data_IF_203151605562
#
_entry.id   IF_203151605562
#
_cell.length_a   1.000
_cell.length_b   1.000
_cell.length_c   1.000
_cell.angle_alpha   90.00
_cell.angle_beta   90.00
_cell.angle_gamma   90.00
#
_symmetry.space_group_name_H-M   'P 1'
#
loop_
_entity.id
_entity.type
_entity.pdbx_description
1 polymer ?
#
# COMPACT_ATOMS: atom_id res chain seq x y z
N UNK A 1 -2.33 -5.17 -3.25
CA UNK A 1 -3.11 -4.07 -2.44
C UNK A 1 -4.29 -4.61 -2.49
N UNK A 2 -5.22 -4.82 -3.69
CA UNK A 2 -6.47 -5.16 -3.17
C UNK A 2 -6.56 -6.42 -2.41
N UNK A 3 -5.58 -7.41 -1.78
CA UNK A 3 -5.77 -8.35 -0.79
C UNK A 3 -4.95 -7.86 0.78
N UNK A 4 -5.00 -6.59 0.76
CA UNK A 4 -3.74 -6.41 2.04
C UNK A 4 -5.08 -6.54 2.93
N UNK A 5 -4.58 -6.99 4.45
CA UNK A 5 -5.65 -7.58 5.63
C UNK A 5 -5.02 -6.54 6.54
N UNK A 6 -5.69 -6.05 7.60
CA UNK A 6 -5.77 -5.68 8.89
C UNK A 6 -4.85 -6.23 9.58
N UNK A 7 -4.29 -7.48 9.61
CA UNK A 7 -4.04 -7.99 10.53
C UNK A 7 -2.21 -7.85 10.20
N UNK A 8 -2.17 -7.12 9.01
CA UNK A 8 -0.94 -7.09 8.37
C UNK A 8 -0.29 -5.54 9.31
N UNK A 9 -1.27 -4.92 9.50
CA UNK A 9 -0.52 -3.43 10.04
C UNK A 9 -0.04 -3.41 11.20
N UNK A 10 1.38 -3.92 11.57
CA UNK A 10 2.13 -3.51 12.78
C UNK A 10 2.84 -2.81 12.93
N UNK A 11 3.11 -2.58 14.13
CA UNK A 11 4.25 -1.31 15.21
C UNK A 11 5.71 -2.36 14.89
N UNK A 12 6.30 -1.47 14.00
CA UNK A 12 7.88 -2.44 13.74
C UNK A 12 9.16 -1.74 14.56
N UNK A 13 9.45 -2.20 15.65
CA UNK A 13 10.74 -1.46 16.18
C UNK A 13 12.04 -1.42 15.46
N UNK A 14 12.60 -0.41 15.31
CA UNK A 14 14.31 -0.09 14.38
C UNK A 14 14.84 0.59 15.20
N UNK A 15 16.12 0.34 15.35
CA UNK A 15 17.21 1.04 15.58
C UNK A 15 17.89 1.97 14.30
N UNK A 16 18.26 2.93 14.50
CA UNK A 16 18.49 4.07 13.55
C UNK A 16 19.72 5.02 14.67
N UNK A 17 21.11 5.17 13.94
CA UNK A 17 21.81 5.96 14.73
C UNK A 17 21.77 5.39 16.16
N UNK A 18 21.47 4.00 16.73
CA UNK A 18 21.06 4.07 18.17
C UNK A 18 20.10 4.48 18.84
N UNK A 19 19.44 4.60 18.12
CA UNK A 19 17.75 5.83 18.44
C UNK A 19 17.09 4.85 18.70
N UNK A 20 16.45 4.32 19.34
CA UNK A 20 15.10 3.55 18.54
C UNK A 20 13.91 4.37 18.74
N UNK A 21 13.17 3.68 17.44
CA UNK A 21 11.90 4.19 16.96
C UNK A 21 11.41 3.36 16.43
N UNK A 22 9.57 3.60 16.35
CA UNK A 22 8.63 2.76 16.33
C UNK A 22 7.99 3.52 14.79
N UNK A 23 7.77 2.61 13.78
CA UNK A 23 6.95 2.57 12.69
C UNK A 23 6.12 1.77 12.70
N UNK A 24 4.91 2.45 12.27
CA UNK A 24 3.44 1.89 11.58
C UNK A 24 3.95 1.87 10.89
N UNK A 25 3.22 0.60 9.45
CA UNK A 25 3.34 -0.24 8.55
C UNK A 25 2.47 -1.26 8.23
N UNK A 26 2.85 -1.79 7.36
CA UNK A 26 2.05 -3.00 6.59
C UNK A 26 3.18 -3.86 6.40
N UNK A 27 3.68 -4.84 6.95
CA UNK A 27 4.43 -6.70 6.60
C UNK A 27 3.55 -7.32 5.78
N UNK A 28 3.98 -7.20 4.89
CA UNK A 28 3.45 -8.12 3.60
C UNK A 28 4.72 -8.98 2.86
N UNK A 29 3.89 -10.20 2.57
CA UNK A 29 4.79 -10.98 1.62
C UNK A 29 4.69 -10.63 0.04
N UNK A 30 5.53 -10.44 -1.06
CA UNK A 30 5.02 -10.17 -2.45
C UNK A 30 5.03 -11.52 -2.93
N UNK A 31 3.48 -11.50 -3.87
CA UNK A 31 3.10 -12.45 -4.57
C UNK A 31 4.13 -13.01 -5.78
N UNK A 32 4.88 -12.05 -5.94
CA UNK A 32 5.83 -12.64 -6.94
C UNK A 32 6.97 -13.91 -6.58
N UNK A 33 7.20 -14.65 -7.48
CA UNK A 33 8.05 -15.77 -6.34
C UNK A 33 7.16 -16.42 -5.52
N UNK A 34 6.23 -16.42 -5.16
CA UNK A 34 5.34 -17.33 -3.76
C UNK A 34 5.30 -18.51 -3.84
N UNK A 35 5.00 -19.23 -5.33
CA UNK A 35 4.90 -20.32 -4.97
C UNK A 35 6.17 -21.13 -4.92
N UNK A 36 7.66 -20.38 -6.15
CA UNK A 36 9.30 -20.76 -5.81
C UNK A 36 9.48 -20.62 -4.55
N UNK A 37 9.76 -19.62 -3.77
CA UNK A 37 10.59 -19.28 -2.58
C UNK A 37 9.71 -18.67 -1.74
N UNK A 38 8.48 -19.02 -1.52
CA UNK A 38 7.59 -18.44 -0.48
C UNK A 38 7.36 -16.83 -1.06
N UNK A 39 7.85 -16.23 -1.63
CA UNK A 39 7.54 -14.60 -1.76
C UNK A 39 8.77 -13.96 -1.12
N UNK A 40 9.15 -12.37 -1.53
CA UNK A 40 10.04 -11.54 -0.41
C UNK A 40 9.00 -10.58 0.52
N UNK A 41 9.20 -11.03 1.82
CA UNK A 41 9.08 -10.34 3.16
C UNK A 41 9.52 -8.98 2.89
N UNK A 42 8.21 -7.88 3.19
CA UNK A 42 8.71 -6.49 2.76
C UNK A 42 8.09 -5.93 4.19
N UNK A 43 8.35 -4.94 5.05
CA UNK A 43 7.55 -4.07 5.89
C UNK A 43 7.04 -2.76 4.87
N UNK A 44 6.49 -2.03 4.52
CA UNK A 44 6.03 -1.47 4.11
C UNK A 44 5.57 -0.20 4.93
N UNK A 45 6.51 1.14 5.49
CA UNK A 45 5.70 2.13 6.21
C UNK A 45 4.29 2.89 6.28
N UNK A 46 4.09 3.51 6.96
CA UNK A 46 2.78 3.94 6.40
C UNK A 46 3.03 5.52 6.70
N UNK A 47 2.96 6.59 5.96
CA UNK A 47 2.29 8.18 5.80
C UNK A 47 1.84 8.83 7.76
N UNK A 48 2.01 9.85 7.86
CA UNK A 48 0.99 10.38 8.59
C UNK A 48 -0.54 10.35 8.46
N UNK A 49 -0.27 10.95 6.95
CA UNK A 49 -2.23 10.82 6.56
C UNK A 49 -2.65 9.27 6.39
N UNK A 50 -1.39 8.66 5.81
CA UNK A 50 -2.23 7.49 5.43
C UNK A 50 -2.78 6.49 7.26
N UNK A 51 -2.02 7.14 8.07
CA UNK A 51 -2.60 6.02 9.22
C UNK A 51 -4.01 7.36 10.07
N UNK A 52 -4.37 8.12 9.46
CA UNK A 52 -5.04 9.04 10.30
C UNK A 52 -6.15 8.35 9.36
N UNK A 53 -6.32 8.41 8.00
CA UNK A 53 -7.51 7.56 6.94
C UNK A 53 -7.49 6.22 7.89
N UNK A 54 -6.54 5.47 8.07
CA UNK A 54 -6.87 3.94 8.26
C UNK A 54 -7.21 4.00 9.81
N UNK A 55 -7.31 4.80 10.16
CA UNK A 55 -8.08 4.88 11.77
C UNK A 55 -9.47 5.45 12.00
N UNK A 56 -9.26 6.19 10.77
CA UNK A 56 -11.19 6.15 10.64
C UNK A 56 -11.51 5.54 10.30
N UNK A 57 -11.21 4.56 9.17
CA UNK A 57 -11.81 3.62 8.33
C UNK A 57 -12.51 2.38 8.93
N UNK A 58 -14.06 2.59 7.93
CA UNK A 58 -14.68 1.46 8.96
C UNK A 58 -14.20 0.23 8.38
N UNK A 59 -13.76 -0.51 9.82
CA UNK A 59 -13.59 -1.92 9.44
C UNK A 59 -14.73 -3.13 9.15
N UNK A 60 -14.84 -3.29 7.82
CA UNK A 60 -15.53 -3.91 7.16
C UNK A 60 -15.09 -5.58 6.87
N UNK A 61 -14.91 -6.63 7.91
CA UNK A 61 -14.46 -7.84 7.26
C UNK A 61 -12.74 -7.64 7.55
N UNK A 62 -11.68 -8.40 6.77
CA UNK A 62 -10.84 -9.00 7.38
C UNK A 62 -9.43 -7.52 6.16
N UNK A 63 -9.93 -7.37 5.14
CA UNK A 63 -9.10 -6.84 4.26
C UNK A 63 -9.59 -5.19 4.50
N UNK A 64 -8.21 -4.21 3.90
CA UNK A 64 -8.63 -2.98 4.59
C UNK A 64 -9.28 -1.96 3.20
N UNK A 65 -9.43 -2.49 1.93
CA UNK A 65 -10.00 -2.21 1.08
C UNK A 65 -11.37 -3.18 0.69
N UNK A 66 -12.44 -2.25 0.82
CA UNK A 66 -13.55 -3.08 0.63
C UNK A 66 -14.82 -2.55 -0.57
N UNK A 67 -15.33 -3.30 -1.27
CA UNK A 67 -16.38 -2.73 -2.14
C UNK A 67 -17.42 -1.83 -1.84
N UNK A 68 -18.61 -1.46 -2.31
CA UNK A 68 -19.73 -0.96 -1.72
C UNK A 68 -20.53 -1.78 -0.73
N UNK A 69 -20.60 -3.42 -1.22
CA UNK A 69 -21.18 -4.93 -0.64
C UNK A 69 -20.33 -4.81 0.64
N UNK A 70 -19.39 -4.45 1.32
CA UNK A 70 -18.57 -4.79 2.28
C UNK A 70 -17.39 -5.91 2.08
N UNK A 71 -17.44 -6.29 0.43
CA UNK A 71 -16.49 -7.44 0.02
C UNK A 71 -14.84 -7.32 -0.30
N UNK A 72 -14.11 -7.78 -0.14
CA UNK A 72 -12.70 -7.96 -0.83
C UNK A 72 -12.92 -7.10 -2.17
N UNK A 73 -11.91 -6.12 -2.69
CA UNK A 73 -11.47 -5.85 -3.91
C UNK A 73 -11.15 -7.06 -4.43
N UNK A 74 -11.35 -7.07 -5.73
CA UNK A 74 -10.60 -8.38 -6.57
C UNK A 74 -9.03 -7.32 -7.26
N UNK A 75 -8.12 -7.87 -7.89
CA UNK A 75 -7.46 -6.70 -8.35
C UNK A 75 -8.07 -6.25 -9.48
N UNK A 76 -9.07 -6.95 -10.58
CA UNK A 76 -9.69 -6.34 -11.42
C UNK A 76 -10.95 -5.33 -11.32
N UNK A 77 -11.42 -5.32 -10.10
CA UNK A 77 -12.37 -4.51 -10.14
C UNK A 77 -11.72 -3.25 -9.09
N UNK A 78 -10.67 -3.59 -8.31
CA UNK A 78 -9.95 -2.39 -7.86
C UNK A 78 -9.24 -1.49 -8.86
N UNK A 79 -9.22 -2.26 -10.12
CA UNK A 79 -8.35 -1.25 -11.26
C UNK A 79 -9.32 -0.10 -11.78
N UNK A 80 -10.72 -0.84 -11.88
CA UNK A 80 -12.04 0.00 -12.63
C UNK A 80 -12.01 1.06 -11.68
N UNK A 81 -12.11 0.60 -10.17
CA UNK A 81 -12.88 1.70 -9.13
C UNK A 81 -11.73 2.65 -9.58
N UNK A 82 -10.35 2.93 -9.53
CA UNK A 82 -9.55 3.56 -9.41
C UNK A 82 -10.03 4.30 -11.03
N UNK A 83 -10.11 3.89 -11.59
CA UNK A 83 -10.46 4.53 -13.61
C UNK A 83 -11.95 5.22 -12.94
N UNK A 84 -12.64 4.56 -12.37
CA UNK A 84 -14.25 5.73 -11.60
C UNK A 84 -13.22 6.72 -10.93
N UNK A 85 -13.02 6.60 -9.86
CA UNK A 85 -12.55 7.98 -8.95
C UNK A 85 -11.92 8.66 -9.62
N UNK A 86 -11.12 8.17 -10.77
CA UNK A 86 -10.16 9.71 -11.30
C UNK A 86 -11.13 10.73 -12.51
N UNK A 87 -12.30 9.77 -12.93
CA UNK A 87 -13.63 10.47 -13.58
C UNK A 87 -14.14 11.56 -12.65
N UNK A 88 -14.47 10.62 -11.41
CA UNK A 88 -15.32 11.80 -10.02
C UNK A 88 -14.16 12.90 -9.95
N UNK A 89 -13.10 12.62 -9.69
CA UNK A 89 -11.80 13.84 -9.43
C UNK A 89 -11.74 14.61 -10.33
N UNK A 90 -12.52 14.45 -12.01
CA UNK A 90 -12.65 15.32 -12.95
C UNK A 90 -10.80 15.41 -13.44
N UNK A 91 -10.57 14.26 -13.65
CA UNK A 91 -9.10 13.99 -13.75
C UNK A 91 -8.62 13.69 -15.35
N UNK A 92 -7.81 13.49 -16.16
CA UNK A 92 -7.72 13.15 -17.25
C UNK A 92 -7.50 11.60 -17.34
N UNK A 93 -8.20 10.80 -18.58
CA UNK A 93 -8.15 9.67 -18.50
C UNK A 93 -6.61 8.60 -18.92
N UNK A 94 -6.30 7.49 -18.55
CA UNK A 94 -5.10 6.58 -18.37
C UNK A 94 -4.29 7.25 -17.07
N UNK A 95 -5.07 7.25 -16.33
CA UNK A 95 -4.29 7.49 -14.32
C UNK A 95 -4.89 6.21 -14.07
N UNK A 96 -3.57 4.91 -13.92
CA UNK A 96 -3.87 3.81 -13.22
C UNK A 96 -3.33 3.81 -11.98
N UNK A 97 -3.24 2.91 -11.48
CA UNK A 97 -2.86 2.45 -9.72
C UNK A 97 -1.16 1.96 -10.41
N UNK A 98 -1.06 1.25 -11.47
CA UNK A 98 0.06 1.01 -12.02
C UNK A 98 1.16 2.34 -12.01
N UNK A 99 0.26 3.46 -12.78
CA UNK A 99 0.99 4.39 -13.16
C UNK A 99 1.03 5.53 -11.66
N UNK A 100 0.40 4.96 -10.38
CA UNK A 100 0.49 5.83 -8.88
C UNK A 100 1.56 4.72 -8.36
N UNK A 101 2.17 3.94 -8.52
CA UNK A 101 3.10 3.00 -8.33
C UNK A 101 4.61 3.60 -8.93
N UNK A 102 4.19 3.72 -10.20
CA UNK A 102 5.77 4.81 -10.62
C UNK A 102 5.67 6.17 -10.19
N UNK A 103 4.61 6.65 -10.05
CA UNK A 103 5.04 8.37 -9.74
C UNK A 103 5.80 8.08 -8.57
N UNK A 104 4.67 7.44 -7.51
CA UNK A 104 5.23 7.39 -6.11
C UNK A 104 7.33 6.57 -6.68
N UNK A 105 7.65 6.38 -7.20
CA UNK A 105 9.30 5.53 -7.10
C UNK A 105 9.79 6.79 -7.52
N UNK A 106 8.86 7.55 -8.85
CA UNK A 106 10.00 8.78 -8.98
C UNK A 106 10.09 9.55 -7.68
N UNK A 107 9.14 10.14 -7.13
CA UNK A 107 9.38 10.76 -5.85
C UNK A 107 10.20 10.32 -5.15
N UNK A 108 10.27 9.14 -4.55
CA UNK A 108 11.27 8.46 -3.48
C UNK A 108 13.06 8.43 -4.31
N UNK A 109 12.79 8.53 -5.26
CA UNK A 109 14.43 8.39 -5.83
C UNK A 109 14.75 10.20 -6.17
N UNK A 110 13.40 11.30 -6.24
CA UNK A 110 13.79 12.32 -6.14
C UNK A 110 14.66 13.01 -4.99
N UNK A 111 13.77 12.32 -3.88
CA UNK A 111 13.60 12.39 -2.39
C UNK A 111 15.35 11.50 -1.69
N UNK A 112 16.11 11.32 -2.59
CA UNK A 112 17.36 10.72 -2.43
C UNK A 112 17.40 8.83 -1.71
N UNK A 113 16.02 8.61 -2.12
CA UNK A 113 15.83 7.05 -1.86
C UNK A 113 16.74 6.17 -2.25
N UNK A 114 17.91 5.65 -2.05
CA UNK A 114 18.05 4.97 -2.64
C UNK A 114 17.47 3.34 -3.20
N UNK A 115 18.11 3.17 -4.70
CA UNK A 115 17.66 2.04 -5.06
C UNK A 115 17.26 0.91 -4.92
N UNK A 116 18.14 0.16 -3.35
CA UNK A 116 17.46 -0.71 -2.14
C UNK A 116 16.33 -0.33 -1.88
N UNK A 117 15.71 0.91 -1.61
CA UNK A 117 14.91 1.14 -0.62
C UNK A 117 13.47 0.99 -1.35
N UNK A 118 13.81 1.59 -2.90
CA UNK A 118 12.76 1.33 -3.54
C UNK A 118 12.10 0.16 -3.81
N UNK A 119 13.24 -1.14 -4.26
CA UNK A 119 13.16 -2.26 -4.27
C UNK A 119 12.48 -3.89 -3.38
#
# INVERSE_FOLDING_TARGET
VAGLRWDQRVTRRVFIDGVERHFDGFDIVQAKNKGRTGGKRLFVPITPMLSEILDAADRRGETVLVNGYGEPFSAKSLTGMMTHWCKLAGLPKGLTLHGLRKSLGVYLAEAEASTRQLM
#
